data_IF_266371930058
#
_entry.id   IF_266371930058
#
_cell.length_a   1.000
_cell.length_b   1.000
_cell.length_c   1.000
_cell.angle_alpha   90.00
_cell.angle_beta   90.00
_cell.angle_gamma   90.00
#
_symmetry.space_group_name_H-M   'P 1'
#
loop_
_entity.id
_entity.type
_entity.pdbx_description
1 polymer ?
#
# COMPACT_ATOMS: atom_id res chain seq x y z
N UNK A 1 54.49 -34.98 20.03
CA UNK A 1 53.38 -34.86 19.56
C UNK A 1 52.60 -33.70 20.03
N UNK A 2 52.03 -32.89 19.79
CA UNK A 2 51.48 -32.02 20.89
C UNK A 2 50.43 -31.80 19.20
N UNK A 3 49.16 -32.30 20.20
CA UNK A 3 47.99 -32.08 19.03
C UNK A 3 47.05 -30.93 19.19
N UNK A 4 47.24 -29.87 17.61
CA UNK A 4 46.47 -28.76 17.42
C UNK A 4 44.96 -28.69 17.00
N UNK A 5 44.11 -29.39 18.12
CA UNK A 5 42.70 -29.30 17.97
C UNK A 5 41.42 -28.07 18.11
N UNK A 6 42.37 -27.09 19.12
CA UNK A 6 41.81 -25.80 19.67
C UNK A 6 41.29 -24.94 18.95
N UNK A 7 42.24 -24.58 17.59
CA UNK A 7 41.94 -22.98 16.88
C UNK A 7 40.54 -22.93 15.86
N UNK A 8 39.93 -24.04 15.52
CA UNK A 8 39.10 -24.40 14.76
C UNK A 8 37.44 -24.14 15.08
N UNK A 9 37.16 -24.73 16.08
CA UNK A 9 35.72 -24.15 16.86
C UNK A 9 35.52 -23.34 16.96
N UNK A 10 36.36 -22.35 17.58
CA UNK A 10 36.43 -20.48 17.99
C UNK A 10 35.85 -20.01 16.56
N UNK A 11 36.20 -20.33 15.67
CA UNK A 11 36.13 -19.59 13.90
C UNK A 11 34.34 -20.16 13.59
N UNK A 12 33.95 -20.99 13.47
CA UNK A 12 32.89 -21.63 13.41
C UNK A 12 31.73 -20.94 14.00
N UNK A 13 31.87 -20.90 15.18
CA UNK A 13 30.90 -20.13 16.30
C UNK A 13 30.58 -18.63 15.97
N UNK A 14 32.08 -17.93 15.49
CA UNK A 14 31.62 -16.66 15.33
C UNK A 14 31.37 -16.51 13.97
N UNK A 15 30.94 -17.27 12.63
CA UNK A 15 30.86 -16.88 11.32
C UNK A 15 29.13 -16.97 11.69
N UNK A 16 28.78 -18.59 12.68
CA UNK A 16 27.06 -19.03 12.91
C UNK A 16 26.35 -17.45 13.73
N UNK A 17 26.92 -16.38 14.52
CA UNK A 17 26.88 -15.67 15.05
C UNK A 17 26.53 -14.36 14.27
N UNK A 18 27.74 -13.70 13.64
CA UNK A 18 27.63 -12.43 12.30
C UNK A 18 26.17 -13.10 11.44
N UNK A 19 26.26 -14.59 10.58
CA UNK A 19 25.17 -14.54 9.92
C UNK A 19 23.51 -14.31 10.77
N UNK A 20 23.47 -15.03 11.53
CA UNK A 20 22.03 -14.92 13.00
C UNK A 20 22.03 -13.05 13.05
N UNK A 21 22.92 -12.33 13.18
CA UNK A 21 22.78 -11.18 13.29
C UNK A 21 22.40 -10.35 12.04
N UNK A 22 22.90 -10.98 11.06
CA UNK A 22 22.74 -9.97 9.81
C UNK A 22 21.41 -9.94 9.29
N UNK A 23 20.82 -11.48 9.53
CA UNK A 23 19.22 -11.76 9.22
C UNK A 23 18.61 -11.48 9.73
N UNK A 24 18.49 -10.58 10.79
CA UNK A 24 17.60 -9.99 12.01
C UNK A 24 18.21 -8.56 11.78
N UNK A 25 19.37 -7.85 10.87
CA UNK A 25 19.19 -6.66 10.53
C UNK A 25 18.30 -6.60 9.41
N UNK A 26 18.10 -7.50 8.20
CA UNK A 26 17.29 -7.53 6.75
C UNK A 26 15.83 -7.45 6.96
N UNK A 27 15.11 -8.38 8.44
CA UNK A 27 14.03 -7.91 8.99
C UNK A 27 13.31 -7.02 9.40
N UNK A 28 14.40 -6.02 9.63
CA UNK A 28 13.98 -4.69 10.64
C UNK A 28 13.55 -3.69 9.76
N UNK A 29 13.77 -3.30 8.09
CA UNK A 29 13.64 -2.52 7.52
C UNK A 29 12.31 -2.79 6.62
N UNK A 30 11.41 -3.52 6.61
CA UNK A 30 10.14 -3.37 5.64
C UNK A 30 9.14 -2.88 6.67
N UNK A 31 9.21 -1.99 7.82
CA UNK A 31 8.37 -1.18 7.80
C UNK A 31 8.54 0.17 7.74
N UNK A 32 8.20 0.68 6.07
CA UNK A 32 7.92 1.52 5.92
C UNK A 32 6.77 2.22 6.70
N UNK A 33 6.81 2.45 7.72
CA UNK A 33 5.20 3.04 8.15
C UNK A 33 5.34 4.42 7.32
N UNK A 34 4.18 4.44 6.35
CA UNK A 34 4.12 5.66 5.48
C UNK A 34 3.09 6.12 7.03
N UNK A 35 3.46 7.07 7.57
CA UNK A 35 2.97 8.26 8.03
C UNK A 35 2.40 9.02 7.23
N UNK A 36 1.10 9.73 7.29
CA UNK A 36 0.56 10.37 6.04
C UNK A 36 1.31 11.67 6.82
N UNK A 37 1.84 11.68 5.32
CA UNK A 37 2.73 13.44 6.25
C UNK A 37 1.70 14.13 5.71
N UNK A 38 2.00 15.12 7.32
CA UNK A 38 1.14 16.00 7.77
C UNK A 38 0.32 17.21 6.87
N UNK A 39 -0.68 16.85 6.60
CA UNK A 39 -1.67 17.99 5.75
C UNK A 39 -1.62 18.93 6.33
N UNK A 40 -0.99 20.00 5.48
CA UNK A 40 -0.81 21.59 5.72
C UNK A 40 -2.57 21.46 5.74
N UNK A 41 -2.49 22.13 7.22
CA UNK A 41 -4.20 22.67 7.40
C UNK A 41 -4.00 24.39 7.09
N UNK A 42 -3.32 24.97 6.32
CA UNK A 42 -3.40 25.87 5.72
C UNK A 42 -4.34 26.74 4.85
N UNK A 43 -5.56 25.76 4.60
CA UNK A 43 -6.44 25.86 3.57
C UNK A 43 -7.73 25.37 4.45
N UNK A 44 -8.59 26.65 3.82
CA UNK A 44 -10.05 26.18 4.42
C UNK A 44 -10.55 25.06 4.05
N UNK A 45 -10.27 24.04 4.53
CA UNK A 45 -10.69 22.74 4.30
C UNK A 45 -12.21 22.66 3.95
N UNK A 46 -13.01 22.32 3.02
CA UNK A 46 -13.69 21.36 2.89
C UNK A 46 -13.67 19.83 3.58
N UNK A 47 -15.45 19.18 3.85
CA UNK A 47 -15.25 18.47 4.57
C UNK A 47 -14.22 17.65 4.04
N UNK A 48 -13.30 16.40 4.84
CA UNK A 48 -13.07 15.52 4.45
C UNK A 48 -13.78 14.22 4.77
N UNK A 49 -13.68 13.31 3.66
CA UNK A 49 -14.67 12.57 3.10
C UNK A 49 -13.51 11.76 3.32
N UNK A 50 -13.14 10.40 3.99
CA UNK A 50 -12.70 9.18 4.59
C UNK A 50 -13.19 7.90 4.16
N UNK A 51 -13.03 7.07 3.04
CA UNK A 51 -13.68 5.74 2.55
C UNK A 51 -12.41 4.87 2.57
N UNK A 52 -13.21 3.89 2.92
CA UNK A 52 -12.16 2.37 3.48
C UNK A 52 -13.08 1.28 2.64
N UNK A 53 -12.66 0.55 1.28
CA UNK A 53 -13.72 -0.10 0.88
C UNK A 53 -12.87 -1.48 0.41
N UNK A 54 -13.57 -2.45 1.14
CA UNK A 54 -13.61 -4.47 0.64
C UNK A 54 -13.77 -4.17 -1.29
N UNK A 55 -13.17 -4.20 -2.36
CA UNK A 55 -13.39 -4.76 -3.51
C UNK A 55 -12.92 -6.09 -3.56
N UNK A 56 -14.13 -6.83 -4.82
CA UNK A 56 -13.96 -7.66 -5.51
C UNK A 56 -13.07 -8.08 -6.64
N UNK A 57 -13.31 -9.33 -7.13
CA UNK A 57 -12.86 -9.30 -8.51
C UNK A 57 -13.97 -9.79 -9.16
N UNK A 58 -15.27 -10.01 -8.61
CA UNK A 58 -16.46 -10.25 -9.18
C UNK A 58 -17.14 -9.36 -9.95
N UNK A 59 -17.63 -8.01 -9.19
CA UNK A 59 -18.35 -6.76 -9.22
C UNK A 59 -17.38 -5.41 -9.19
N UNK A 60 -17.27 -4.91 -10.14
CA UNK A 60 -16.81 -3.04 -9.66
C UNK A 60 -17.83 -2.74 -8.72
N UNK A 61 -17.31 -1.67 -7.34
CA UNK A 61 -17.60 -1.50 -6.27
C UNK A 61 -17.59 0.15 -6.19
N UNK A 62 -18.55 0.91 -5.80
CA UNK A 62 -18.02 2.48 -5.92
C UNK A 62 -17.41 2.66 -4.67
N UNK A 63 -15.77 3.19 -4.27
CA UNK A 63 -15.01 3.73 -3.41
C UNK A 63 -15.74 4.67 -2.98
N UNK A 64 -15.44 6.08 -4.13
CA UNK A 64 -16.34 7.34 -3.70
C UNK A 64 -17.31 7.65 -4.38
N UNK A 65 -18.51 8.52 -4.43
CA UNK A 65 -19.37 8.77 -4.43
C UNK A 65 -18.81 10.04 -5.08
N UNK A 66 -20.62 10.10 -6.36
CA UNK A 66 -19.81 11.58 -7.37
C UNK A 66 -20.14 12.64 -6.17
N UNK A 67 -18.86 13.79 -6.20
CA UNK A 67 -18.82 15.04 -5.42
C UNK A 67 -19.00 16.00 -5.93
N UNK A 68 -19.39 17.08 -5.89
CA UNK A 68 -19.04 18.81 -7.10
C UNK A 68 -17.96 19.20 -6.57
N UNK A 69 -17.53 19.39 -5.17
CA UNK A 69 -16.81 20.09 -4.56
C UNK A 69 -15.32 19.51 -4.05
N UNK A 70 -14.71 18.17 -5.12
CA UNK A 70 -13.72 17.25 -4.71
C UNK A 70 -12.75 18.40 -5.18
N UNK A 71 -11.63 18.82 -4.37
CA UNK A 71 -10.35 19.14 -4.83
C UNK A 71 -9.37 18.60 -4.73
N UNK A 72 -9.03 17.38 -4.17
CA UNK A 72 -7.99 16.69 -4.58
C UNK A 72 -8.56 14.68 -3.45
N UNK A 73 -7.76 14.38 -3.92
CA UNK A 73 -7.96 13.06 -3.66
C UNK A 73 -6.56 12.00 -3.42
N UNK A 74 -6.35 11.50 -2.80
CA UNK A 74 -5.15 10.25 -2.12
C UNK A 74 -6.12 8.88 -1.95
N UNK A 75 -5.25 7.66 -2.54
CA UNK A 75 -5.55 6.36 -2.35
C UNK A 75 -4.60 5.77 -2.53
N UNK A 76 -5.09 4.45 -0.91
CA UNK A 76 -3.69 3.50 -1.18
C UNK A 76 -4.40 2.35 -1.07
N UNK A 77 -3.46 1.44 -1.38
CA UNK A 77 -4.03 -0.12 -1.51
C UNK A 77 -3.04 -0.96 -0.49
N UNK A 78 -4.14 -1.43 0.53
CA UNK A 78 -3.33 -2.10 1.41
C UNK A 78 -2.31 -2.83 1.76
N UNK A 79 -1.28 -2.83 2.42
CA UNK A 79 -0.20 -3.68 2.10
C UNK A 79 -0.68 -5.64 2.83
N UNK A 80 -1.54 -5.32 3.18
CA UNK A 80 -2.33 -6.80 3.39
C UNK A 80 -3.18 -7.65 2.48
N UNK A 81 -2.88 -6.53 0.96
CA UNK A 81 -3.70 -7.19 -0.01
C UNK A 81 -2.46 -8.14 -0.86
N UNK A 82 -3.05 -9.30 -1.62
CA UNK A 82 -2.88 -10.23 -2.01
C UNK A 82 -2.28 -9.65 -3.48
N UNK A 83 -3.02 -8.85 -4.24
CA UNK A 83 -2.94 -9.06 -5.26
C UNK A 83 -3.39 -7.10 -5.78
N UNK A 84 -3.64 -6.62 -7.00
CA UNK A 84 -3.52 -5.02 -7.32
C UNK A 84 -5.46 -4.63 -7.58
N UNK A 85 -5.63 -3.66 -7.30
CA UNK A 85 -6.93 -3.11 -7.68
C UNK A 85 -6.84 -2.08 -8.49
N UNK A 86 -7.45 -2.29 -9.40
CA UNK A 86 -8.13 -1.12 -11.08
C UNK A 86 -9.08 -0.22 -10.88
N UNK A 87 -8.79 0.73 -11.24
CA UNK A 87 -9.78 1.61 -10.47
C UNK A 87 -10.10 2.76 -11.67
N UNK A 88 -11.21 3.44 -11.81
CA UNK A 88 -11.83 3.71 -13.11
C UNK A 88 -12.97 5.27 -12.01
N UNK A 89 -12.72 6.03 -13.45
CA UNK A 89 -13.70 7.38 -12.84
C UNK A 89 -14.97 7.14 -13.81
N UNK A 90 -15.96 7.30 -13.20
CA UNK A 90 -17.74 7.60 -13.91
C UNK A 90 -18.26 6.45 -14.75
N UNK A 91 -17.47 5.09 -14.69
CA UNK A 91 -17.51 4.15 -15.27
C UNK A 91 -17.28 2.73 -14.24
N UNK A 92 -18.08 1.36 -14.60
CA UNK A 92 -17.57 0.16 -13.95
C UNK A 92 -15.71 -0.62 -14.22
N UNK A 93 -15.08 -0.13 -13.30
CA UNK A 93 -13.92 -0.52 -13.27
C UNK A 93 -13.97 -2.17 -13.91
N UNK A 94 -13.01 -2.23 -15.03
CA UNK A 94 -12.72 -3.81 -15.04
C UNK A 94 -10.98 -3.80 -14.90
N UNK A 95 -10.31 -5.04 -15.20
CA UNK A 95 -8.99 -5.24 -15.24
C UNK A 95 -8.37 -4.69 -15.95
N UNK A 96 -9.09 -3.91 -16.77
CA UNK A 96 -8.27 -3.05 -18.12
C UNK A 96 -8.41 -2.14 -17.99
N UNK A 97 -8.76 -1.04 -16.83
CA UNK A 97 -9.07 -0.68 -16.34
C UNK A 97 -7.66 1.27 -16.32
N UNK A 98 -7.45 1.76 -16.37
CA UNK A 98 -6.08 2.56 -16.45
C UNK A 98 -5.16 2.63 -15.57
N UNK A 99 -6.44 2.81 -14.42
CA UNK A 99 -5.13 2.86 -13.06
C UNK A 99 -5.37 1.67 -12.34
N UNK A 100 -4.06 1.25 -11.98
CA UNK A 100 -3.53 0.27 -10.98
C UNK A 100 -3.39 0.52 -9.66
N UNK A 101 -3.59 -0.19 -8.69
CA UNK A 101 -2.79 0.02 -7.45
C UNK A 101 -2.32 -1.27 -7.14
N UNK A 102 -1.25 -1.23 -7.16
CA UNK A 102 -0.38 -2.53 -6.55
C UNK A 102 -0.40 -1.93 -5.10
N UNK A 103 -0.27 -3.56 -4.00
CA UNK A 103 -0.23 -3.54 -2.83
C UNK A 103 1.19 -2.43 -2.31
N UNK A 104 0.74 -2.12 -1.35
CA UNK A 104 0.69 -0.99 -0.54
C UNK A 104 1.21 0.19 -1.73
N UNK A 105 0.64 0.40 -2.37
CA UNK A 105 0.74 1.40 -3.20
C UNK A 105 -0.01 2.84 -3.05
N UNK A 106 0.62 3.77 -3.35
CA UNK A 106 -0.83 5.01 -3.34
C UNK A 106 -0.54 5.67 -4.27
N UNK A 107 -1.93 6.20 -4.39
CA UNK A 107 -2.05 6.87 -5.87
C UNK A 107 -2.95 8.35 -5.27
N UNK A 108 -2.37 9.53 -5.91
CA UNK A 108 -3.14 10.79 -5.98
C UNK A 108 -3.01 11.38 -7.81
N UNK A 109 -3.92 11.48 -8.55
CA UNK A 109 -4.45 12.00 -9.37
C UNK A 109 -3.90 13.29 -9.35
N UNK A 110 -3.31 13.94 -10.52
CA UNK A 110 -2.73 15.49 -10.94
C UNK A 110 -3.77 15.80 -11.17
N UNK A 111 -5.52 15.60 -11.58
CA UNK A 111 -6.76 16.45 -11.72
C UNK A 111 -7.56 15.38 -11.50
N UNK A 112 -8.07 15.53 -10.22
CA UNK A 112 -9.31 15.38 -9.91
C UNK A 112 -10.69 15.26 -10.41
N UNK A 113 -11.60 13.82 -10.54
CA UNK A 113 -12.68 14.09 -11.34
C UNK A 113 -14.23 14.05 -9.78
N UNK A 114 -14.77 15.20 -10.50
CA UNK A 114 -16.25 15.22 -9.39
C UNK A 114 -17.24 13.69 -9.81
N UNK A 115 -16.58 13.21 -10.29
CA UNK A 115 -17.73 11.51 -10.87
C UNK A 115 -17.20 10.89 -9.63
N UNK A 116 -17.99 9.74 -9.54
CA UNK A 116 -17.44 8.65 -8.56
C UNK A 116 -16.35 8.19 -8.95
N UNK A 117 -15.59 6.93 -7.84
CA UNK A 117 -14.40 6.31 -7.97
C UNK A 117 -14.74 4.86 -8.02
N UNK A 118 -14.60 3.93 -8.98
CA UNK A 118 -14.85 3.13 -8.87
C UNK A 118 -13.63 1.66 -9.02
N UNK A 119 -14.08 1.04 -8.16
CA UNK A 119 -12.31 -0.55 -8.12
C UNK A 119 -12.94 -1.84 -8.06
N UNK A 120 -12.15 -2.48 -9.22
CA UNK A 120 -12.44 -4.51 -8.84
C UNK A 120 -10.88 -4.55 -8.52
N UNK A 121 -10.95 -6.04 -8.04
CA UNK A 121 -9.72 -6.30 -7.52
C UNK A 121 -9.26 -7.49 -8.76
N UNK A 122 -7.96 -7.38 -9.13
CA UNK A 122 -7.85 -8.60 -9.77
C UNK A 122 -7.80 -10.17 -9.65
N UNK A 123 -7.97 -10.18 -8.01
CA UNK A 123 -8.19 -11.75 -7.75
C UNK A 123 -8.74 -11.37 -6.04
N UNK A 124 -9.70 -12.46 -5.99
CA UNK A 124 -10.48 -11.95 -4.71
C UNK A 124 -10.70 -10.87 -4.06
N UNK A 125 -10.50 -10.64 -2.69
CA UNK A 125 -10.71 -9.59 -1.92
C UNK A 125 -9.64 -8.69 -1.51
N UNK A 126 -9.71 -7.22 -2.11
CA UNK A 126 -9.00 -6.26 -1.58
C UNK A 126 -9.38 -5.14 -1.10
N UNK A 127 -8.45 -4.52 -0.06
CA UNK A 127 -8.78 -3.31 0.53
C UNK A 127 -8.07 -2.13 0.10
N UNK A 128 -8.79 -0.93 -0.57
CA UNK A 128 -8.16 0.34 -0.42
C UNK A 128 -9.74 1.30 0.19
N UNK A 129 -8.22 1.91 0.53
CA UNK A 129 -9.22 3.24 1.18
C UNK A 129 -8.25 4.50 0.76
N UNK A 130 -8.97 5.80 0.45
CA UNK A 130 -9.29 7.00 -0.03
C UNK A 130 -9.24 7.87 1.24
N UNK A 131 -8.78 9.05 0.78
CA UNK A 131 -8.99 10.37 1.46
C UNK A 131 -9.54 11.49 -0.16
N UNK A 132 -10.74 11.82 0.50
CA UNK A 132 -10.89 13.26 -0.36
C UNK A 132 -11.25 14.69 0.46
N UNK A 133 -10.78 15.92 -0.56
CA UNK A 133 -11.39 16.70 0.16
C UNK A 133 -11.95 17.60 -0.71
#
# INVERSE_FOLDING_TARGET
>A
MRSSTGRDEGRKRLSSIILTALTLLIAGECRAQYSPSKVDIGRTVGSVTISSRTVTNTLSQVILSTAANRTALECWAQCSNTDSIALEWGAVATSSSSITLEQCSYWSPPVVSTRSLNGISFTGSQVVRCVSY
#
